data_IF_787109067120
#
_entry.id   IF_787109067120
#
_cell.length_a   1.000
_cell.length_b   1.000
_cell.length_c   1.000
_cell.angle_alpha   90.00
_cell.angle_beta   90.00
_cell.angle_gamma   90.00
#
_symmetry.space_group_name_H-M   'P 1'
#
loop_
_entity.id
_entity.type
_entity.pdbx_description
1 polymer ?
2 water ?
#
# COMPACT_ATOMS: atom_id res chain seq x y z
N UNK A 3 6.66 21.85 4.44
CA UNK A 3 6.96 21.08 5.69
C UNK A 3 5.99 19.92 5.79
N UNK A 4 6.53 18.70 5.73
CA UNK A 4 5.73 17.47 5.78
C UNK A 4 5.71 16.87 7.19
N UNK A 5 4.52 16.71 7.74
CA UNK A 5 4.37 16.15 9.08
C UNK A 5 3.87 14.72 8.97
N UNK A 6 3.36 14.38 7.79
CA UNK A 6 2.79 13.07 7.53
C UNK A 6 3.68 12.05 6.79
N UNK A 7 4.48 12.53 5.85
CA UNK A 7 5.35 11.64 5.08
C UNK A 7 4.50 10.57 4.43
N UNK A 8 3.87 10.90 3.32
CA UNK A 8 3.03 9.94 2.62
C UNK A 8 3.90 8.85 2.02
N UNK A 9 5.02 9.26 1.42
CA UNK A 9 5.95 8.35 0.78
C UNK A 9 6.33 7.19 1.69
N UNK A 10 6.73 7.47 2.94
CA UNK A 10 7.07 6.38 3.85
C UNK A 10 5.85 5.52 4.13
N UNK A 11 4.67 6.13 4.15
CA UNK A 11 3.45 5.37 4.40
C UNK A 11 3.04 4.52 3.18
N UNK A 12 3.20 5.08 1.98
CA UNK A 12 2.88 4.35 0.77
C UNK A 12 3.87 3.18 0.58
N UNK A 13 5.13 3.42 0.88
CA UNK A 13 6.17 2.42 0.75
C UNK A 13 5.97 1.23 1.65
N UNK A 14 5.61 1.47 2.91
CA UNK A 14 5.42 0.35 3.80
C UNK A 14 4.15 -0.41 3.39
N UNK A 15 3.17 0.33 2.89
CA UNK A 15 1.93 -0.29 2.45
C UNK A 15 2.20 -1.22 1.26
N UNK A 16 2.90 -0.71 0.24
CA UNK A 16 3.21 -1.51 -0.91
C UNK A 16 4.11 -2.68 -0.52
N UNK A 17 5.04 -2.43 0.40
CA UNK A 17 5.93 -3.46 0.87
C UNK A 17 5.03 -4.54 1.43
N UNK A 18 3.87 -4.13 1.93
CA UNK A 18 2.90 -5.07 2.49
C UNK A 18 2.24 -5.93 1.44
N UNK A 19 2.25 -5.46 0.21
CA UNK A 19 1.68 -6.23 -0.88
C UNK A 19 2.61 -7.43 -1.15
N UNK A 20 3.91 -7.15 -1.20
CA UNK A 20 4.91 -8.18 -1.42
C UNK A 20 4.79 -9.24 -0.33
N UNK A 21 4.34 -8.85 0.85
CA UNK A 21 4.22 -9.81 1.95
C UNK A 21 3.08 -10.77 1.76
N UNK A 22 1.91 -10.25 1.37
CA UNK A 22 0.80 -11.16 1.23
C UNK A 22 0.93 -11.99 -0.03
N UNK A 23 1.54 -11.42 -1.07
CA UNK A 23 1.72 -12.18 -2.30
C UNK A 23 2.76 -13.28 -2.01
N UNK A 24 3.96 -12.91 -1.56
CA UNK A 24 4.95 -13.94 -1.25
C UNK A 24 4.42 -14.89 -0.19
N UNK A 25 3.63 -14.36 0.73
CA UNK A 25 3.09 -15.19 1.79
C UNK A 25 2.09 -16.20 1.28
N UNK A 26 1.32 -15.83 0.25
CA UNK A 26 0.33 -16.72 -0.30
C UNK A 26 1.01 -17.88 -1.02
N UNK A 27 2.11 -17.58 -1.69
CA UNK A 27 2.86 -18.60 -2.42
C UNK A 27 3.57 -19.53 -1.46
N UNK A 28 4.15 -18.96 -0.41
CA UNK A 28 4.85 -19.77 0.57
C UNK A 28 3.86 -20.78 1.16
N UNK A 29 2.60 -20.37 1.24
CA UNK A 29 1.55 -21.23 1.76
C UNK A 29 1.42 -22.48 0.90
N UNK A 30 0.94 -22.31 -0.32
CA UNK A 30 0.75 -23.41 -1.25
C UNK A 30 2.10 -24.07 -1.63
N UNK A 31 2.97 -23.29 -2.27
CA UNK A 31 4.27 -23.80 -2.67
C UNK A 31 4.41 -23.68 -4.16
N UNK A 32 3.44 -23.06 -4.82
CA UNK A 32 3.50 -22.90 -6.25
C UNK A 32 2.99 -21.54 -6.72
N UNK A 33 3.66 -20.96 -7.72
CA UNK A 33 3.23 -19.69 -8.26
C UNK A 33 1.95 -19.90 -9.07
N UNK A 34 1.00 -18.98 -8.96
CA UNK A 34 -0.23 -19.19 -9.74
C UNK A 34 -0.08 -18.71 -11.18
N UNK A 35 -0.69 -19.44 -12.11
CA UNK A 35 -0.64 -19.08 -13.52
C UNK A 35 0.78 -18.91 -14.03
N UNK A 36 1.01 -17.81 -14.75
CA UNK A 36 2.35 -17.54 -15.29
C UNK A 36 3.13 -16.59 -14.39
N UNK A 37 2.65 -16.37 -13.18
CA UNK A 37 3.34 -15.47 -12.27
C UNK A 37 4.69 -15.93 -11.76
N UNK A 38 5.63 -15.01 -11.76
CA UNK A 38 6.97 -15.27 -11.26
C UNK A 38 7.52 -13.89 -10.86
N UNK A 39 8.37 -13.85 -9.84
CA UNK A 39 8.88 -12.57 -9.37
C UNK A 39 10.37 -12.33 -9.50
N UNK A 40 10.72 -11.11 -9.90
CA UNK A 40 12.10 -10.69 -10.01
C UNK A 40 12.25 -9.83 -8.77
N UNK A 41 13.00 -10.30 -7.79
CA UNK A 41 13.19 -9.57 -6.55
C UNK A 41 14.63 -9.10 -6.43
N UNK A 42 14.81 -7.80 -6.39
CA UNK A 42 16.15 -7.25 -6.32
C UNK A 42 16.41 -6.73 -4.91
N UNK A 43 17.49 -7.17 -4.28
CA UNK A 43 17.78 -6.69 -2.94
C UNK A 43 19.23 -6.34 -2.65
N UNK A 44 19.49 -5.82 -1.46
CA UNK A 44 20.84 -5.46 -1.04
C UNK A 44 21.45 -6.62 -0.26
N UNK A 45 22.48 -7.21 -0.83
CA UNK A 45 23.15 -8.35 -0.21
C UNK A 45 23.87 -7.92 1.05
N UNK A 46 24.12 -6.62 1.15
CA UNK A 46 24.82 -6.07 2.30
C UNK A 46 23.93 -5.74 3.49
N UNK A 47 22.70 -5.28 3.23
CA UNK A 47 21.78 -4.91 4.30
C UNK A 47 21.72 -5.94 5.42
N UNK A 48 21.43 -5.47 6.66
CA UNK A 48 21.35 -6.35 7.82
C UNK A 48 20.17 -7.30 7.78
N UNK A 49 20.34 -8.49 8.34
CA UNK A 49 19.28 -9.46 8.36
C UNK A 49 19.29 -10.35 7.13
N UNK A 50 20.07 -9.96 6.14
CA UNK A 50 20.21 -10.72 4.90
C UNK A 50 21.13 -11.89 5.17
N UNK A 51 20.69 -13.10 4.84
CA UNK A 51 21.50 -14.29 5.07
C UNK A 51 21.76 -15.09 3.79
N UNK A 52 22.93 -14.85 3.19
CA UNK A 52 23.35 -15.55 1.97
C UNK A 52 24.77 -16.09 2.12
N UNK A 53 25.11 -17.12 1.36
CA UNK A 53 26.43 -17.76 1.41
C UNK A 53 27.59 -16.94 0.85
N UNK A 54 28.80 -17.30 1.25
CA UNK A 54 30.02 -16.62 0.78
C UNK A 54 30.06 -16.72 -0.73
N UNK A 55 29.59 -17.84 -1.25
CA UNK A 55 29.55 -18.07 -2.69
C UNK A 55 28.83 -16.91 -3.36
N UNK A 56 27.58 -16.66 -2.94
CA UNK A 56 26.78 -15.60 -3.53
C UNK A 56 27.19 -14.19 -3.14
N UNK A 57 27.59 -13.99 -1.89
CA UNK A 57 27.97 -12.65 -1.46
C UNK A 57 29.22 -12.16 -2.20
N UNK A 58 30.03 -13.12 -2.65
CA UNK A 58 31.26 -12.79 -3.37
C UNK A 58 30.98 -12.64 -4.86
N UNK A 59 30.06 -13.47 -5.36
CA UNK A 59 29.68 -13.44 -6.76
C UNK A 59 28.90 -12.15 -7.02
N UNK A 60 28.24 -11.65 -5.99
CA UNK A 60 27.46 -10.41 -6.09
C UNK A 60 27.89 -9.40 -5.02
N UNK A 61 28.38 -8.26 -5.49
CA UNK A 61 28.88 -7.19 -4.62
C UNK A 61 27.91 -6.59 -3.59
N UNK A 62 26.91 -5.85 -4.05
CA UNK A 62 25.99 -5.19 -3.14
C UNK A 62 24.52 -5.41 -3.45
N UNK A 63 24.19 -5.46 -4.74
CA UNK A 63 22.84 -5.70 -5.20
C UNK A 63 22.75 -7.05 -5.89
N UNK A 64 21.55 -7.57 -5.98
CA UNK A 64 21.35 -8.86 -6.61
C UNK A 64 19.88 -9.02 -6.96
N UNK A 65 19.62 -9.63 -8.11
CA UNK A 65 18.24 -9.85 -8.50
C UNK A 65 18.00 -11.35 -8.57
N UNK A 66 17.01 -11.84 -7.83
CA UNK A 66 16.74 -13.25 -7.82
C UNK A 66 15.45 -13.45 -8.58
N UNK A 67 15.27 -14.64 -9.12
CA UNK A 67 14.08 -14.94 -9.89
C UNK A 67 13.40 -16.15 -9.31
N UNK A 68 12.15 -15.95 -8.91
CA UNK A 68 11.37 -17.04 -8.38
C UNK A 68 10.46 -17.45 -9.53
N UNK A 69 10.74 -18.61 -10.11
CA UNK A 69 9.94 -19.08 -11.23
C UNK A 69 9.73 -20.57 -11.36
N UNK A 70 10.78 -21.29 -11.72
CA UNK A 70 10.65 -22.72 -11.93
C UNK A 70 11.24 -23.54 -10.81
N UNK A 71 12.46 -23.24 -10.42
CA UNK A 71 13.07 -24.02 -9.37
C UNK A 71 13.35 -23.34 -8.06
N UNK A 72 12.34 -23.34 -7.19
CA UNK A 72 12.48 -22.79 -5.86
C UNK A 72 11.90 -23.79 -4.86
N UNK A 73 12.44 -23.78 -3.64
CA UNK A 73 12.01 -24.67 -2.60
C UNK A 73 12.13 -24.02 -1.24
N UNK A 74 11.39 -24.56 -0.28
CA UNK A 74 11.43 -24.10 1.10
C UNK A 74 11.16 -22.62 1.35
N UNK A 75 10.21 -22.04 0.62
CA UNK A 75 9.92 -20.63 0.83
C UNK A 75 9.14 -20.45 2.12
N UNK A 76 9.70 -19.63 2.99
CA UNK A 76 9.10 -19.36 4.28
C UNK A 76 8.99 -17.85 4.45
N UNK A 77 7.76 -17.35 4.54
CA UNK A 77 7.55 -15.93 4.75
C UNK A 77 7.50 -15.73 6.25
N UNK A 78 8.24 -14.75 6.75
CA UNK A 78 8.27 -14.48 8.17
C UNK A 78 7.75 -13.07 8.41
N UNK A 79 8.04 -12.52 9.59
CA UNK A 79 7.60 -11.18 9.94
C UNK A 79 8.57 -10.14 9.38
N UNK A 80 9.86 -10.43 9.53
CA UNK A 80 10.95 -9.58 9.10
C UNK A 80 11.18 -9.55 7.58
N UNK A 81 11.09 -10.71 6.95
CA UNK A 81 11.28 -10.81 5.51
C UNK A 81 10.86 -12.20 5.04
N UNK A 82 11.67 -12.83 4.21
CA UNK A 82 11.35 -14.18 3.74
C UNK A 82 12.60 -15.01 3.45
N UNK A 83 12.39 -16.31 3.29
CA UNK A 83 13.49 -17.23 3.01
C UNK A 83 13.13 -17.98 1.76
N UNK A 84 14.11 -18.21 0.90
CA UNK A 84 13.86 -18.91 -0.33
C UNK A 84 15.05 -19.78 -0.69
N UNK A 85 14.75 -20.88 -1.40
CA UNK A 85 15.80 -21.76 -1.84
C UNK A 85 15.77 -21.80 -3.34
N UNK A 86 16.90 -21.45 -3.96
CA UNK A 86 17.07 -21.47 -5.41
C UNK A 86 18.44 -22.10 -5.69
N UNK A 87 18.73 -22.33 -6.97
CA UNK A 87 20.02 -22.88 -7.38
C UNK A 87 20.76 -21.89 -8.25
N UNK A 88 22.03 -21.66 -7.92
CA UNK A 88 22.90 -20.74 -8.66
C UNK A 88 24.11 -21.51 -9.17
N UNK A 89 24.20 -21.61 -10.49
CA UNK A 89 25.27 -22.34 -11.17
C UNK A 89 25.40 -23.78 -10.64
N UNK A 90 24.24 -24.40 -10.44
CA UNK A 90 24.10 -25.78 -9.96
C UNK A 90 24.38 -26.10 -8.48
N UNK A 91 24.66 -25.08 -7.68
CA UNK A 91 24.88 -25.29 -6.25
C UNK A 91 23.67 -24.70 -5.53
N UNK A 92 22.85 -25.54 -4.86
CA UNK A 92 21.66 -25.06 -4.15
C UNK A 92 22.00 -23.97 -3.14
N UNK A 93 21.07 -23.05 -2.96
CA UNK A 93 21.27 -21.94 -2.05
C UNK A 93 20.07 -21.66 -1.17
N UNK A 94 20.33 -21.06 -0.02
CA UNK A 94 19.27 -20.68 0.90
C UNK A 94 19.45 -19.18 1.09
N UNK A 95 18.36 -18.44 0.91
CA UNK A 95 18.43 -17.00 1.06
C UNK A 95 17.43 -16.45 2.05
N UNK A 96 17.90 -15.53 2.90
CA UNK A 96 17.05 -14.87 3.87
C UNK A 96 17.05 -13.41 3.47
N UNK A 97 15.90 -12.92 3.03
CA UNK A 97 15.79 -11.53 2.60
C UNK A 97 14.81 -10.75 3.45
N UNK A 98 15.29 -9.79 4.23
CA UNK A 98 14.32 -9.03 5.02
C UNK A 98 13.60 -8.04 4.07
N UNK A 99 12.29 -7.91 4.23
CA UNK A 99 11.48 -7.03 3.37
C UNK A 99 12.08 -5.65 3.13
N UNK A 100 12.69 -5.08 4.18
CA UNK A 100 13.27 -3.76 4.06
C UNK A 100 14.58 -3.73 3.29
N UNK A 101 15.04 -4.90 2.85
CA UNK A 101 16.26 -5.00 2.07
C UNK A 101 15.90 -5.05 0.58
N UNK A 102 14.64 -5.34 0.28
CA UNK A 102 14.17 -5.40 -1.10
C UNK A 102 14.20 -4.01 -1.71
N UNK A 103 14.74 -3.91 -2.91
CA UNK A 103 14.82 -2.63 -3.59
C UNK A 103 13.78 -2.57 -4.70
N UNK A 104 13.56 -3.70 -5.35
CA UNK A 104 12.59 -3.75 -6.41
C UNK A 104 11.93 -5.11 -6.49
N UNK A 105 10.70 -5.12 -6.99
CA UNK A 105 9.90 -6.33 -7.16
C UNK A 105 9.22 -6.20 -8.52
N UNK A 106 9.45 -7.16 -9.40
CA UNK A 106 8.85 -7.12 -10.74
C UNK A 106 8.24 -8.46 -11.09
N UNK A 107 7.07 -8.41 -11.72
CA UNK A 107 6.36 -9.60 -12.14
C UNK A 107 6.13 -9.44 -13.65
N UNK A 108 7.07 -9.92 -14.48
CA UNK A 108 6.95 -9.79 -15.94
C UNK A 108 5.62 -10.29 -16.49
N UNK A 109 5.04 -11.29 -15.83
CA UNK A 109 3.76 -11.87 -16.23
C UNK A 109 2.65 -10.87 -16.48
N UNK A 110 2.56 -9.87 -15.62
CA UNK A 110 1.53 -8.87 -15.74
C UNK A 110 2.14 -7.49 -15.65
N UNK A 111 3.38 -7.38 -16.09
CA UNK A 111 4.09 -6.11 -16.07
C UNK A 111 3.80 -5.24 -14.85
N UNK A 112 4.04 -5.79 -13.67
CA UNK A 112 3.83 -5.10 -12.41
C UNK A 112 5.16 -4.92 -11.69
N UNK A 113 5.57 -3.68 -11.47
CA UNK A 113 6.84 -3.41 -10.79
C UNK A 113 6.71 -2.47 -9.62
N UNK A 114 7.50 -2.71 -8.58
CA UNK A 114 7.51 -1.86 -7.39
C UNK A 114 8.95 -1.54 -7.06
N UNK A 115 9.20 -0.31 -6.63
CA UNK A 115 10.55 0.10 -6.28
C UNK A 115 10.54 0.75 -4.91
N UNK A 116 11.65 0.64 -4.19
CA UNK A 116 11.74 1.21 -2.85
C UNK A 116 13.09 1.86 -2.66
N UNK A 117 13.25 2.55 -1.53
CA UNK A 117 14.51 3.18 -1.19
C UNK A 117 15.19 2.18 -0.27
N UNK A 118 15.77 1.14 -0.88
CA UNK A 118 16.44 0.07 -0.15
C UNK A 118 17.63 0.49 0.71
N UNK A 119 18.42 1.50 0.27
CA UNK A 119 19.55 1.91 1.12
C UNK A 119 19.17 2.42 2.50
N UNK B 4 -2.38 -14.51 -14.30
CA UNK B 4 -3.39 -13.47 -13.97
C UNK B 4 -4.05 -13.72 -12.60
N UNK B 5 -3.72 -14.84 -11.99
CA UNK B 5 -4.27 -15.23 -10.69
C UNK B 5 -4.03 -14.22 -9.56
N UNK B 6 -3.12 -13.28 -9.77
CA UNK B 6 -2.85 -12.29 -8.74
C UNK B 6 -3.39 -10.93 -9.16
N UNK B 7 -4.23 -10.36 -8.29
CA UNK B 7 -4.82 -9.07 -8.55
C UNK B 7 -4.00 -7.96 -7.92
N UNK B 8 -2.82 -7.71 -8.49
CA UNK B 8 -1.95 -6.67 -7.96
C UNK B 8 -2.63 -5.32 -7.82
N UNK B 9 -3.45 -4.98 -8.81
CA UNK B 9 -4.16 -3.71 -8.79
C UNK B 9 -5.09 -3.60 -7.57
N UNK B 10 -5.77 -4.67 -7.23
CA UNK B 10 -6.66 -4.64 -6.07
C UNK B 10 -5.81 -4.51 -4.83
N UNK B 11 -4.86 -5.41 -4.69
CA UNK B 11 -3.96 -5.41 -3.56
C UNK B 11 -3.31 -4.05 -3.29
N UNK B 12 -2.87 -3.38 -4.36
CA UNK B 12 -2.24 -2.09 -4.23
C UNK B 12 -3.23 -1.06 -3.70
N UNK B 13 -4.39 -1.00 -4.33
CA UNK B 13 -5.41 -0.05 -3.91
C UNK B 13 -5.93 -0.28 -2.51
N UNK B 14 -5.97 -1.51 -2.03
CA UNK B 14 -6.41 -1.72 -0.65
C UNK B 14 -5.28 -1.16 0.22
N UNK B 15 -4.04 -1.47 -0.16
CA UNK B 15 -2.86 -1.01 0.56
C UNK B 15 -2.83 0.50 0.65
N UNK B 16 -3.07 1.17 -0.47
CA UNK B 16 -3.05 2.62 -0.50
C UNK B 16 -4.24 3.19 0.24
N UNK B 17 -5.36 2.50 0.07
CA UNK B 17 -6.60 2.86 0.70
C UNK B 17 -6.25 2.93 2.19
N UNK B 18 -5.57 1.90 2.68
CA UNK B 18 -5.18 1.84 4.08
C UNK B 18 -4.20 2.90 4.57
N UNK B 19 -3.64 3.66 3.64
CA UNK B 19 -2.73 4.74 3.99
C UNK B 19 -3.63 5.92 4.36
N UNK B 20 -4.69 6.09 3.58
CA UNK B 20 -5.67 7.13 3.81
C UNK B 20 -6.29 6.87 5.18
N UNK B 21 -6.52 5.60 5.50
CA UNK B 21 -7.09 5.24 6.79
C UNK B 21 -6.16 5.67 7.94
N UNK B 22 -4.87 5.33 7.83
CA UNK B 22 -3.86 5.68 8.83
C UNK B 22 -3.77 7.18 9.04
N UNK B 23 -3.69 7.92 7.93
CA UNK B 23 -3.57 9.37 7.94
C UNK B 23 -4.68 10.06 8.70
N UNK B 24 -5.86 10.15 8.08
CA UNK B 24 -6.95 10.81 8.75
C UNK B 24 -7.26 10.05 10.04
N UNK B 25 -6.67 8.88 10.17
CA UNK B 25 -6.86 8.11 11.39
C UNK B 25 -6.13 8.79 12.53
N UNK B 26 -5.00 9.42 12.24
CA UNK B 26 -4.27 10.09 13.30
C UNK B 26 -4.60 11.59 13.36
N UNK B 27 -5.31 12.09 12.34
CA UNK B 27 -5.73 13.49 12.34
C UNK B 27 -6.92 13.58 13.28
N UNK B 28 -7.74 12.53 13.28
CA UNK B 28 -8.92 12.48 14.11
C UNK B 28 -8.55 12.14 15.55
N UNK B 29 -7.40 11.48 15.72
CA UNK B 29 -6.95 11.10 17.05
C UNK B 29 -6.73 12.33 17.90
N UNK B 30 -6.14 13.36 17.29
CA UNK B 30 -5.83 14.60 17.97
C UNK B 30 -6.85 15.69 17.66
N UNK B 31 -7.80 15.39 16.78
CA UNK B 31 -8.79 16.38 16.44
C UNK B 31 -8.24 17.48 15.56
N UNK B 32 -6.96 17.78 15.68
CA UNK B 32 -6.36 18.82 14.86
C UNK B 32 -5.60 18.25 13.66
N UNK B 33 -5.48 19.08 12.64
CA UNK B 33 -4.78 18.72 11.42
C UNK B 33 -3.35 19.31 11.48
N UNK B 34 -2.31 18.45 11.31
CA UNK B 34 -0.90 18.84 11.37
C UNK B 34 -0.39 19.89 10.38
N UNK B 35 0.51 20.74 10.87
CA UNK B 35 1.09 21.79 10.05
C UNK B 35 0.11 22.42 9.09
N UNK B 36 0.59 22.76 7.90
CA UNK B 36 -0.25 23.39 6.88
C UNK B 36 -0.90 22.35 5.96
N UNK B 37 -1.13 21.15 6.49
CA UNK B 37 -1.75 20.05 5.75
C UNK B 37 -3.26 20.22 5.62
N UNK B 38 -3.85 19.46 4.70
CA UNK B 38 -5.30 19.43 4.47
C UNK B 38 -5.60 18.52 3.28
N UNK B 39 -6.75 17.84 3.34
CA UNK B 39 -7.11 16.90 2.30
C UNK B 39 -8.34 17.23 1.46
N UNK B 40 -8.30 16.77 0.20
CA UNK B 40 -9.40 16.94 -0.75
C UNK B 40 -9.86 15.53 -1.08
N UNK B 41 -10.73 14.96 -0.27
CA UNK B 41 -11.20 13.61 -0.55
C UNK B 41 -12.41 13.56 -1.48
N UNK B 42 -12.23 12.94 -2.64
CA UNK B 42 -13.29 12.80 -3.62
C UNK B 42 -13.87 11.38 -3.56
N UNK B 43 -15.17 11.27 -3.38
CA UNK B 43 -15.81 9.95 -3.28
C UNK B 43 -17.08 9.79 -4.12
N UNK B 44 -17.63 8.57 -4.13
CA UNK B 44 -18.85 8.26 -4.85
C UNK B 44 -20.08 8.35 -3.95
N UNK B 45 -20.85 9.40 -4.15
CA UNK B 45 -22.04 9.65 -3.34
C UNK B 45 -23.02 8.49 -3.27
N UNK B 46 -23.04 7.65 -4.31
CA UNK B 46 -23.94 6.53 -4.35
C UNK B 46 -23.31 5.17 -4.13
N UNK B 47 -22.04 5.14 -3.74
CA UNK B 47 -21.35 3.88 -3.52
C UNK B 47 -21.92 3.15 -2.30
N UNK B 48 -21.81 1.82 -2.28
CA UNK B 48 -22.33 1.05 -1.15
C UNK B 48 -21.62 1.53 0.10
N UNK B 49 -22.25 1.42 1.25
CA UNK B 49 -21.60 1.84 2.48
C UNK B 49 -21.65 3.32 2.77
N UNK B 50 -21.81 4.15 1.74
CA UNK B 50 -21.91 5.59 1.91
C UNK B 50 -23.20 5.95 2.62
N UNK B 51 -23.11 6.88 3.56
CA UNK B 51 -24.26 7.37 4.32
C UNK B 51 -24.31 8.88 4.12
N UNK B 52 -25.29 9.35 3.37
CA UNK B 52 -25.40 10.77 3.08
C UNK B 52 -26.86 11.19 3.35
N UNK B 53 -27.32 12.28 2.74
CA UNK B 53 -28.70 12.71 2.91
C UNK B 53 -29.26 12.89 1.51
N UNK B 54 -30.58 12.76 1.34
CA UNK B 54 -31.15 12.94 0.02
C UNK B 54 -30.81 14.35 -0.42
N UNK B 55 -30.63 15.22 0.55
CA UNK B 55 -30.28 16.60 0.29
C UNK B 55 -28.97 16.67 -0.48
N UNK B 56 -27.89 16.15 0.11
CA UNK B 56 -26.57 16.15 -0.53
C UNK B 56 -26.54 15.33 -1.82
N UNK B 57 -27.20 14.18 -1.80
CA UNK B 57 -27.25 13.30 -2.96
C UNK B 57 -28.01 13.96 -4.11
N UNK B 58 -28.94 14.84 -3.76
CA UNK B 58 -29.72 15.56 -4.77
C UNK B 58 -28.95 16.81 -5.10
N UNK B 59 -27.67 16.80 -4.77
CA UNK B 59 -26.81 17.94 -5.02
C UNK B 59 -25.54 17.48 -5.76
N UNK B 60 -25.07 16.27 -5.45
CA UNK B 60 -23.88 15.69 -6.09
C UNK B 60 -24.13 14.26 -6.53
N UNK B 61 -25.23 14.06 -7.26
CA UNK B 61 -25.66 12.75 -7.76
C UNK B 61 -24.62 11.63 -7.97
N UNK B 62 -23.48 11.95 -8.59
CA UNK B 62 -22.47 10.93 -8.86
C UNK B 62 -21.30 10.91 -7.89
N UNK B 63 -20.57 12.02 -7.82
CA UNK B 63 -19.45 12.10 -6.92
C UNK B 63 -19.26 13.50 -6.36
N UNK B 64 -18.96 13.57 -5.08
CA UNK B 64 -18.77 14.82 -4.36
C UNK B 64 -17.34 14.90 -3.82
N UNK B 65 -16.83 16.11 -3.68
CA UNK B 65 -15.47 16.30 -3.17
C UNK B 65 -15.41 17.18 -1.93
N UNK B 66 -15.28 16.55 -0.77
CA UNK B 66 -15.19 17.30 0.48
C UNK B 66 -13.78 17.86 0.62
N UNK B 67 -13.56 18.69 1.65
CA UNK B 67 -12.25 19.29 1.90
C UNK B 67 -11.97 19.42 3.40
N UNK B 68 -11.18 18.51 3.95
CA UNK B 68 -10.89 18.56 5.39
C UNK B 68 -9.75 19.54 5.67
N UNK B 69 -10.10 20.73 6.15
CA UNK B 69 -9.10 21.76 6.44
C UNK B 69 -9.27 22.36 7.84
N UNK B 70 -8.69 23.55 8.04
CA UNK B 70 -8.72 24.26 9.33
C UNK B 70 -9.57 23.54 10.40
N UNK B 71 -10.89 23.72 10.35
CA UNK B 71 -11.80 23.03 11.30
C UNK B 71 -13.08 22.37 10.72
N UNK B 72 -13.12 21.06 10.96
CA UNK B 72 -14.16 20.11 10.55
C UNK B 72 -14.54 19.57 11.93
N UNK B 73 -15.47 18.63 11.99
CA UNK B 73 -15.85 18.13 13.31
C UNK B 73 -16.36 16.69 13.33
N UNK B 74 -16.42 16.14 14.54
CA UNK B 74 -16.91 14.78 14.74
C UNK B 74 -16.22 13.70 13.90
N UNK B 75 -15.07 13.99 13.33
CA UNK B 75 -14.38 12.98 12.52
C UNK B 75 -14.00 11.75 13.34
N UNK B 76 -14.56 10.61 12.96
CA UNK B 76 -14.27 9.35 13.62
C UNK B 76 -13.76 8.48 12.49
N UNK B 77 -12.79 7.63 12.78
CA UNK B 77 -12.20 6.80 11.76
C UNK B 77 -12.19 5.33 12.11
N UNK B 78 -12.91 4.54 11.32
CA UNK B 78 -12.99 3.10 11.55
C UNK B 78 -12.21 2.37 10.45
N UNK B 79 -12.06 1.06 10.59
CA UNK B 79 -11.33 0.27 9.60
C UNK B 79 -12.01 0.32 8.25
N UNK B 80 -13.29 0.65 8.24
CA UNK B 80 -14.08 0.68 7.01
C UNK B 80 -14.22 2.03 6.33
N UNK B 81 -14.19 3.09 7.12
CA UNK B 81 -14.31 4.40 6.52
C UNK B 81 -14.20 5.46 7.58
N UNK B 82 -14.50 6.70 7.20
CA UNK B 82 -14.44 7.77 8.17
C UNK B 82 -15.77 8.51 8.21
N UNK B 83 -16.13 8.91 9.41
CA UNK B 83 -17.37 9.64 9.61
C UNK B 83 -16.95 11.07 9.89
N UNK B 84 -17.66 12.04 9.37
CA UNK B 84 -17.31 13.43 9.65
C UNK B 84 -18.51 14.37 9.64
N UNK B 85 -18.31 15.56 10.20
CA UNK B 85 -19.34 16.57 10.23
C UNK B 85 -19.00 17.55 9.15
N UNK B 86 -19.99 18.15 8.52
CA UNK B 86 -19.72 19.09 7.45
C UNK B 86 -20.71 20.25 7.44
N UNK B 87 -20.47 21.26 8.29
CA UNK B 87 -21.33 22.43 8.38
C UNK B 87 -21.55 23.05 7.02
N UNK B 88 -22.81 23.07 6.60
CA UNK B 88 -23.18 23.66 5.32
C UNK B 88 -23.89 24.98 5.53
N UNK B 89 -23.95 25.77 4.47
CA UNK B 89 -24.59 27.07 4.53
C UNK B 89 -25.96 27.04 5.23
N UNK B 90 -26.72 25.97 5.02
CA UNK B 90 -28.06 25.88 5.58
C UNK B 90 -28.38 24.69 6.49
N UNK B 91 -27.46 23.75 6.63
CA UNK B 91 -27.73 22.58 7.47
C UNK B 91 -26.51 21.76 7.78
N UNK B 92 -26.44 21.21 9.00
CA UNK B 92 -25.28 20.39 9.35
C UNK B 92 -25.48 19.04 8.68
N UNK B 93 -24.40 18.51 8.11
CA UNK B 93 -24.41 17.22 7.44
C UNK B 93 -23.40 16.31 8.10
N UNK B 94 -23.71 15.03 8.15
CA UNK B 94 -22.82 14.05 8.74
C UNK B 94 -22.78 12.85 7.79
N UNK B 95 -21.67 12.65 7.11
CA UNK B 95 -21.56 11.53 6.20
C UNK B 95 -20.50 10.51 6.57
N UNK B 96 -20.81 9.26 6.28
CA UNK B 96 -19.93 8.12 6.51
C UNK B 96 -19.45 7.80 5.09
N UNK B 97 -18.14 7.86 4.89
CA UNK B 97 -17.56 7.59 3.58
C UNK B 97 -16.63 6.40 3.68
N UNK B 98 -17.05 5.24 3.15
CA UNK B 98 -16.19 4.06 3.21
C UNK B 98 -15.03 4.24 2.25
N UNK B 99 -13.85 3.76 2.64
CA UNK B 99 -12.65 3.91 1.82
C UNK B 99 -12.79 3.43 0.40
N UNK B 100 -13.40 2.26 0.22
CA UNK B 100 -13.59 1.70 -1.11
C UNK B 100 -14.36 2.67 -2.00
N UNK B 101 -15.07 3.62 -1.39
CA UNK B 101 -15.85 4.60 -2.14
C UNK B 101 -15.02 5.80 -2.56
N UNK B 102 -13.85 5.99 -1.94
CA UNK B 102 -12.98 7.11 -2.29
C UNK B 102 -12.36 6.82 -3.65
N UNK B 103 -12.32 7.82 -4.52
CA UNK B 103 -11.70 7.58 -5.83
C UNK B 103 -10.53 8.53 -6.01
N UNK B 104 -10.35 9.43 -5.06
CA UNK B 104 -9.26 10.37 -5.14
C UNK B 104 -8.95 11.06 -3.83
N UNK B 105 -7.67 11.15 -3.51
CA UNK B 105 -7.20 11.79 -2.28
C UNK B 105 -6.09 12.76 -2.67
N UNK B 106 -6.24 14.04 -2.37
CA UNK B 106 -5.23 15.02 -2.76
C UNK B 106 -4.84 15.93 -1.59
N UNK B 107 -3.55 15.99 -1.29
CA UNK B 107 -3.05 16.84 -0.22
C UNK B 107 -2.12 17.82 -0.91
N UNK B 108 -2.49 19.11 -0.97
CA UNK B 108 -1.62 20.08 -1.64
C UNK B 108 -0.36 20.55 -0.90
N UNK B 109 -0.41 20.59 0.43
CA UNK B 109 0.73 21.04 1.23
C UNK B 109 2.05 20.37 0.85
N UNK B 110 1.97 19.09 0.49
CA UNK B 110 3.15 18.32 0.10
C UNK B 110 2.94 17.72 -1.27
N UNK B 111 1.99 18.28 -2.03
CA UNK B 111 1.65 17.82 -3.35
C UNK B 111 1.61 16.28 -3.47
N UNK B 112 0.66 15.69 -2.77
CA UNK B 112 0.46 14.25 -2.75
C UNK B 112 -0.89 13.91 -3.37
N UNK B 113 -0.92 12.89 -4.23
CA UNK B 113 -2.14 12.50 -4.90
C UNK B 113 -2.33 11.00 -5.07
N UNK B 114 -3.54 10.54 -4.75
CA UNK B 114 -3.91 9.15 -4.88
C UNK B 114 -5.14 9.09 -5.77
N UNK B 115 -5.25 8.03 -6.57
CA UNK B 115 -6.40 7.89 -7.45
C UNK B 115 -6.75 6.42 -7.51
N UNK B 116 -8.05 6.13 -7.53
CA UNK B 116 -8.51 4.75 -7.54
C UNK B 116 -9.53 4.50 -8.65
N UNK B 117 -9.79 3.22 -8.91
CA UNK B 117 -10.78 2.82 -9.91
C UNK B 117 -12.08 2.50 -9.19
N UNK B 118 -13.09 3.31 -9.44
CA UNK B 118 -14.39 3.11 -8.81
C UNK B 118 -15.42 2.62 -9.83
#
# INVERSE_FOLDING_TARGET
XGQDHIRYDILAQDALRGVIRKVLGEVAATGRLPGDHHFFITFLTGAPGVRISQHLKSKYAEQMTIVIQHQFWDMKVTETGFEIGLSFSDTPEKLVIPYNAIRGFYDPSVNFELEFDVPLAKEEEXEEAEITAYPVSHEAKPASETPKSGEEKKEGSVVSLDAFRKKQLEHHHHHH
XGQDHIRYDILAQDALRGVIRKVLGEVAATGRLPGDHHFFITFLTGAPGVRISQHLKSKYAEQMTIVIQHQFWDMKVTETGFEIGLSFSDTPEKLVIPYNAIRGFYDPSVNFELEFDVPLAKEEEXEEAEITAYPVSHEAKPASETPKSGEEKKEGSVVSLDAFRKKQLEHHHHHH
#
